data_IF_591249946142
#
_entry.id   IF_591249946142
#
_cell.length_a   1.000
_cell.length_b   1.000
_cell.length_c   1.000
_cell.angle_alpha   90.00
_cell.angle_beta   90.00
_cell.angle_gamma   90.00
#
_symmetry.space_group_name_H-M   'P 1'
#
loop_
_entity.id
_entity.type
_entity.pdbx_description
1 polymer ?
#
# COMPACT_ATOMS: atom_id res chain seq x y z
N UNK A 1 11.01 7.35 16.47
CA UNK A 1 9.45 7.02 17.01
C UNK A 1 8.80 6.00 15.96
N UNK A 2 8.84 4.78 16.77
CA UNK A 2 8.64 3.25 16.61
C UNK A 2 6.93 3.10 16.84
N UNK A 3 6.15 3.73 16.31
CA UNK A 3 4.88 3.53 16.14
C UNK A 3 4.19 2.69 15.50
N UNK A 4 3.44 1.55 16.20
CA UNK A 4 2.81 0.51 15.86
C UNK A 4 1.78 0.49 15.66
N UNK A 5 1.05 0.41 14.38
CA UNK A 5 -0.31 0.76 14.06
C UNK A 5 -0.76 -0.80 13.75
N UNK A 6 -2.18 -1.40 14.51
CA UNK A 6 -2.73 -2.62 13.54
C UNK A 6 -2.80 -2.46 12.65
N UNK A 7 -3.04 -3.48 11.42
CA UNK A 7 -3.49 -2.34 10.24
C UNK A 7 -5.15 -2.99 10.46
N UNK A 8 -5.47 -3.68 11.22
CA UNK A 8 -7.00 -3.98 11.40
C UNK A 8 -7.55 -2.39 12.02
N UNK A 9 -6.63 -1.73 12.74
CA UNK A 9 -7.17 0.04 13.36
C UNK A 9 -6.62 1.10 12.31
N UNK A 10 -6.10 0.22 11.22
CA UNK A 10 -6.51 1.98 9.85
C UNK A 10 -7.98 2.60 9.66
N UNK A 11 -8.59 2.62 9.73
CA UNK A 11 -9.69 3.00 9.75
C UNK A 11 -9.36 4.03 11.10
N UNK A 12 -9.47 3.45 12.21
CA UNK A 12 -9.86 4.09 13.48
C UNK A 12 -8.73 5.14 13.55
N UNK A 13 -6.95 5.03 13.31
CA UNK A 13 -6.46 5.64 13.02
C UNK A 13 -6.49 7.03 12.20
N UNK A 14 -6.91 6.78 11.14
CA UNK A 14 -7.40 7.64 10.14
C UNK A 14 -8.53 9.13 10.21
N UNK A 15 -9.05 8.45 11.01
CA UNK A 15 -10.71 9.00 11.54
C UNK A 15 -10.26 9.46 12.66
N UNK A 16 -9.17 9.35 13.47
CA UNK A 16 -9.62 9.71 15.07
C UNK A 16 -7.85 10.26 15.56
N UNK A 17 -6.96 10.57 15.16
CA UNK A 17 -5.27 11.23 15.28
C UNK A 17 -5.61 12.11 16.68
N UNK A 18 -4.38 11.45 17.49
CA UNK A 18 -3.97 12.25 18.76
C UNK A 18 -4.84 11.33 19.77
N UNK A 19 -6.07 10.70 19.42
CA UNK A 19 -6.75 10.23 20.22
C UNK A 19 -5.94 8.54 21.25
N UNK A 20 -6.05 8.17 22.09
CA UNK A 20 -5.17 7.13 22.61
C UNK A 20 -5.98 5.82 22.19
N UNK A 21 -5.31 4.72 22.04
CA UNK A 21 -5.90 3.38 22.07
C UNK A 21 -4.73 2.21 22.78
N UNK A 22 -5.04 1.28 23.74
CA UNK A 22 -4.11 0.18 23.75
C UNK A 22 -4.41 -1.13 22.60
N UNK A 23 -2.83 -1.26 22.45
CA UNK A 23 -2.12 -1.89 22.13
C UNK A 23 -0.87 -3.21 22.55
N UNK A 24 -1.34 -4.48 22.46
CA UNK A 24 -0.32 -5.14 23.04
C UNK A 24 0.46 -4.89 24.58
N UNK A 25 -0.29 -4.50 25.13
CA UNK A 25 -0.73 -3.71 26.57
C UNK A 25 -0.47 -2.27 26.61
N UNK A 26 0.38 -1.61 25.93
CA UNK A 26 1.06 -0.67 25.63
C UNK A 26 -0.39 0.59 25.14
N UNK A 27 -0.15 1.70 26.18
CA UNK A 27 -0.76 2.87 25.52
C UNK A 27 -0.48 3.64 24.41
N UNK A 28 -0.77 3.78 23.89
CA UNK A 28 -0.49 4.38 22.48
C UNK A 28 -1.31 5.66 22.21
N UNK A 29 -0.61 6.99 21.11
CA UNK A 29 -1.93 7.35 20.25
C UNK A 29 -1.85 7.50 19.10
N UNK A 30 -3.13 7.58 18.27
CA UNK A 30 -2.75 7.33 16.77
C UNK A 30 -2.11 8.70 16.29
N UNK A 31 -1.30 8.68 15.24
CA UNK A 31 -0.63 9.79 14.47
C UNK A 31 -1.34 10.56 13.80
N UNK A 32 -1.33 11.44 13.15
CA UNK A 32 -1.98 12.51 12.11
C UNK A 32 -0.89 12.22 10.98
N UNK A 33 -1.88 11.28 10.36
CA UNK A 33 -1.06 10.58 8.80
C UNK A 33 -2.10 11.47 7.86
N UNK A 34 -0.91 12.48 7.29
CA UNK A 34 -1.12 12.90 6.28
C UNK A 34 -0.95 12.55 4.66
N UNK A 35 -0.20 11.27 4.82
CA UNK A 35 0.13 10.49 3.51
C UNK A 35 0.17 9.11 3.73
N UNK A 36 -0.44 8.53 2.61
CA UNK A 36 -0.64 7.00 2.70
C UNK A 36 -0.09 7.00 1.28
N UNK A 37 1.00 6.03 0.85
CA UNK A 37 1.22 5.29 -0.01
C UNK A 37 1.49 3.85 0.03
N UNK A 38 1.02 3.11 -0.77
CA UNK A 38 0.56 1.65 -0.24
C UNK A 38 0.82 0.90 -1.79
N UNK A 39 1.81 0.05 -1.59
CA UNK A 39 1.60 -1.30 -2.65
C UNK A 39 1.55 -2.57 -1.97
N UNK A 40 1.33 -3.39 -3.19
CA UNK A 40 1.11 -4.88 -2.73
C UNK A 40 0.46 -5.32 -2.01
N UNK A 41 -1.18 -4.90 -2.04
CA UNK A 41 -2.49 -5.32 -1.65
C UNK A 41 -3.73 -4.47 -1.70
N UNK A 42 -4.61 -4.47 -1.55
CA UNK A 42 -5.69 -3.95 -0.97
C UNK A 42 -6.31 -4.09 0.00
N UNK A 43 -6.48 -2.80 0.85
CA UNK A 43 -7.23 -2.36 1.63
C UNK A 43 -9.01 -2.48 1.48
N UNK A 44 -9.57 -2.18 0.57
CA UNK A 44 -10.80 -2.28 0.20
C UNK A 44 -11.29 -3.76 -0.06
N UNK A 45 -10.41 -4.60 0.30
CA UNK A 45 -10.22 -6.05 0.25
C UNK A 45 -10.77 -6.96 1.29
N UNK A 46 -9.75 -5.73 2.10
CA UNK A 46 -9.50 -6.95 3.42
C UNK A 46 -9.81 -6.47 4.96
N UNK A 47 -10.19 -5.14 4.74
CA UNK A 47 -10.22 -4.38 5.74
C UNK A 47 -12.31 -3.97 6.06
N UNK A 48 -12.94 -3.97 7.09
CA UNK A 48 -13.81 -4.46 7.66
C UNK A 48 -14.71 -3.23 7.97
N UNK A 49 -16.12 -3.10 7.49
CA UNK A 49 -16.68 -1.85 7.10
C UNK A 49 -16.35 -1.11 6.18
N UNK A 50 -16.73 -1.27 4.91
CA UNK A 50 -15.84 -0.55 3.83
C UNK A 50 -16.47 0.93 3.77
N UNK A 51 -17.92 1.59 4.44
CA UNK A 51 -18.39 2.90 4.68
C UNK A 51 -17.47 3.73 5.68
N UNK A 52 -17.06 2.85 6.63
CA UNK A 52 -16.23 3.86 7.67
C UNK A 52 -14.73 3.78 6.88
N UNK A 53 -14.51 2.81 5.98
CA UNK A 53 -12.97 3.05 5.63
C UNK A 53 -13.15 3.86 4.17
N UNK A 54 -14.27 3.66 4.12
CA UNK A 54 -14.36 5.13 2.77
C UNK A 54 -14.13 6.27 2.86
N UNK A 55 -14.82 6.74 4.43
CA UNK A 55 -14.85 8.10 4.84
C UNK A 55 -13.44 8.40 5.53
N UNK A 56 -12.49 7.12 5.86
CA UNK A 56 -11.07 7.52 6.57
C UNK A 56 -10.34 7.47 5.73
N UNK A 57 -10.31 7.00 4.37
CA UNK A 57 -9.85 6.60 3.38
C UNK A 57 -9.25 8.32 2.49
N UNK A 58 -10.46 8.77 2.86
CA UNK A 58 -10.38 10.64 2.32
C UNK A 58 -10.10 11.47 3.79
N UNK A 59 -9.01 10.76 4.62
CA UNK A 59 -9.01 11.69 4.89
C UNK A 59 -7.38 12.20 5.51
N UNK A 60 -6.98 11.55 4.88
CA UNK A 60 -5.36 11.91 4.60
C UNK A 60 -5.05 13.35 3.08
N UNK A 61 -4.41 13.80 3.27
CA UNK A 61 -4.04 14.94 2.27
C UNK A 61 -4.01 14.45 0.89
N UNK A 62 -2.97 13.37 0.73
CA UNK A 62 -2.53 12.57 -0.47
C UNK A 62 -2.41 10.65 -0.27
N UNK A 63 -3.49 10.40 -0.96
CA UNK A 63 -3.32 8.89 -0.67
C UNK A 63 -2.58 8.72 -2.43
N UNK A 64 -1.51 7.93 -2.12
CA UNK A 64 -0.75 6.86 -3.70
C UNK A 64 -1.09 5.59 -3.38
N UNK A 65 -1.35 5.34 -4.09
CA UNK A 65 -1.54 3.80 -4.70
C UNK A 65 -0.88 3.03 -6.01
N UNK A 66 0.29 2.06 -5.67
CA UNK A 66 0.28 1.08 -6.78
C UNK A 66 -0.75 0.54 -7.36
N UNK A 67 -1.05 0.12 -8.45
CA UNK A 67 -2.33 -0.82 -8.89
C UNK A 67 -1.70 -1.09 -10.39
N UNK A 68 -2.06 -2.54 -10.37
CA UNK A 68 -2.49 -3.16 -11.48
C UNK A 68 -3.64 -3.36 -12.32
N UNK A 69 -4.72 -2.96 -11.62
CA UNK A 69 -5.94 -2.92 -12.11
C UNK A 69 -7.09 -1.34 -11.40
N UNK A 70 -7.96 -1.66 -11.77
CA UNK A 70 -8.51 -0.42 -11.57
C UNK A 70 -9.76 -0.87 -10.40
N UNK A 71 -9.01 -1.17 -9.68
CA UNK A 71 -9.74 -1.65 -7.95
C UNK A 71 -10.27 -0.33 -7.15
N UNK A 72 -11.03 -1.02 -6.61
CA UNK A 72 -12.06 0.07 -5.37
C UNK A 72 -10.68 0.96 -4.85
N UNK A 73 -9.45 0.37 -4.69
CA UNK A 73 -8.92 1.39 -3.78
C UNK A 73 -8.03 2.30 -4.71
N UNK A 74 -7.88 2.02 -6.15
CA UNK A 74 -7.40 3.19 -7.13
C UNK A 74 -8.41 3.89 -7.62
N UNK A 75 -9.87 3.73 -7.23
CA UNK A 75 -11.10 4.92 -7.23
C UNK A 75 -10.84 5.77 -5.95
N UNK A 76 -10.20 5.42 -4.78
CA UNK A 76 -10.47 6.10 -3.81
C UNK A 76 -9.07 6.76 -3.47
N UNK A 77 -8.16 6.52 -4.63
CA UNK A 77 -7.02 7.08 -4.50
C UNK A 77 -6.44 8.35 -5.29
N UNK A 78 -5.68 9.12 -5.00
CA UNK A 78 -5.37 10.76 -5.27
C UNK A 78 -4.09 10.23 -6.48
N UNK A 79 -3.33 9.31 -6.49
CA UNK A 79 -2.37 8.90 -7.39
C UNK A 79 -2.73 7.72 -7.22
N UNK A 80 -2.37 7.28 -8.61
CA UNK A 80 -2.61 5.38 -9.39
C UNK A 80 -1.28 5.68 -10.07
N UNK A 81 -0.31 4.99 -9.64
CA UNK A 81 0.92 4.15 -10.29
C UNK A 81 0.63 2.90 -10.56
N UNK A 82 0.47 2.61 -12.34
CA UNK A 82 0.46 1.63 -12.57
C UNK A 82 1.67 0.50 -12.22
N UNK A 83 1.08 -0.73 -12.06
CA UNK A 83 2.10 -1.69 -11.44
C UNK A 83 1.98 -3.03 -12.65
N UNK A 84 3.18 -3.34 -12.80
CA UNK A 84 3.26 -4.53 -13.45
C UNK A 84 2.53 -6.10 -12.66
N UNK A 85 2.10 -6.78 -13.46
CA UNK A 85 1.85 -8.15 -13.06
C UNK A 85 2.68 -8.74 -12.84
N UNK A 86 2.79 -9.76 -12.33
CA UNK A 86 3.71 -11.07 -12.00
C UNK A 86 4.13 -11.85 -13.09
N UNK A 87 3.48 -11.13 -14.38
CA UNK A 87 4.12 -12.01 -15.41
C UNK A 87 4.46 -11.04 -16.50
N UNK A 88 5.33 -9.80 -15.76
CA UNK A 88 5.55 -8.89 -16.83
C UNK A 88 6.87 -8.44 -16.04
N UNK A 89 7.33 -9.20 -15.00
CA UNK A 89 8.45 -9.28 -14.51
C UNK A 89 9.45 -10.28 -14.38
N UNK A 90 10.87 -9.99 -13.80
CA UNK A 90 11.38 -11.48 -12.79
C UNK A 90 11.56 -11.46 -11.77
N UNK A 91 11.06 -12.16 -10.97
CA UNK A 91 10.82 -12.55 -9.91
C UNK A 91 11.58 -13.92 -9.05
N UNK A 92 10.95 -14.26 -7.54
CA UNK A 92 11.37 -15.47 -7.04
C UNK A 92 10.55 -15.57 -6.35
N UNK A 93 9.45 -16.45 -6.32
CA UNK A 93 8.68 -16.80 -5.58
C UNK A 93 8.43 -18.65 -4.89
N UNK A 94 8.26 -18.54 -3.95
CA UNK A 94 8.08 -19.84 -2.41
C UNK A 94 6.73 -19.45 -1.95
N UNK A 95 6.05 -20.56 -2.12
CA UNK A 95 4.45 -20.31 -0.70
C UNK A 95 5.11 -20.85 0.52
N UNK A 96 4.28 -20.26 1.49
CA UNK A 96 4.08 -20.50 3.14
C UNK A 96 4.72 -22.06 3.38
N UNK A 97 4.25 -22.93 2.70
CA UNK A 97 4.96 -24.27 2.83
C UNK A 97 5.29 -25.20 1.70
N UNK A 98 5.73 -24.60 0.76
CA UNK A 98 6.78 -24.86 -0.54
C UNK A 98 8.13 -25.92 -0.14
N UNK A 99 8.56 -26.34 -0.11
CA UNK A 99 9.78 -27.15 -0.05
C UNK A 99 10.22 -26.73 -1.17
N UNK A 100 10.40 -25.97 -1.81
CA UNK A 100 11.36 -24.96 -3.27
C UNK A 100 10.86 -23.75 -3.56
N UNK A 101 11.85 -23.14 -4.16
CA UNK A 101 11.82 -22.14 -4.46
C UNK A 101 11.50 -22.13 -6.20
N UNK A 102 10.67 -21.20 -6.64
CA UNK A 102 10.26 -20.96 -7.78
C UNK A 102 11.10 -19.61 -8.89
N UNK A 103 11.28 -19.64 -10.41
CA UNK A 103 12.20 -18.67 -10.63
C UNK A 103 10.67 -18.33 -11.34
N UNK A 104 10.15 -16.98 -11.52
CA UNK A 104 9.39 -16.76 -11.78
C UNK A 104 9.94 -15.76 -12.91
N UNK A 105 10.36 -16.23 -14.49
CA UNK A 105 10.66 -15.04 -15.50
C UNK A 105 9.30 -14.62 -16.06
N UNK A 106 9.52 -13.75 -16.66
CA UNK A 106 9.02 -12.27 -17.32
C UNK A 106 8.26 -12.81 -18.59
N UNK A 107 6.84 -13.43 -18.87
CA UNK A 107 6.43 -14.00 -19.89
C UNK A 107 5.93 -13.10 -21.08
N UNK A 108 5.79 -11.95 -20.72
CA UNK A 108 5.22 -10.72 -21.52
C UNK A 108 6.40 -9.20 -21.20
N UNK A 109 6.50 -8.34 -21.86
CA UNK A 109 7.08 -7.07 -21.68
C UNK A 109 5.99 -6.58 -21.07
N UNK A 110 6.04 -4.98 -19.91
CA UNK A 110 5.36 -4.59 -19.00
C UNK A 110 3.89 -3.69 -20.41
N UNK A 111 3.06 -3.87 -19.81
CA UNK A 111 1.95 -3.42 -20.65
C UNK A 111 1.87 -1.76 -20.56
N UNK A 112 2.08 -1.00 -21.08
CA UNK A 112 1.77 0.58 -21.20
C UNK A 112 2.65 0.76 -20.46
N UNK A 113 2.17 2.20 -19.27
CA UNK A 113 3.05 2.39 -18.45
C UNK A 113 3.37 1.76 -17.25
N UNK A 114 3.07 0.63 -16.99
CA UNK A 114 3.19 -0.12 -15.89
C UNK A 114 4.43 -0.10 -15.52
N UNK A 115 5.26 -0.79 -14.70
CA UNK A 115 6.57 -0.27 -13.62
C UNK A 115 6.65 -1.62 -12.38
N UNK A 116 7.45 -2.11 -12.57
CA UNK A 116 7.83 -2.82 -10.95
C UNK A 116 7.19 -1.40 -10.08
N UNK A 117 6.81 -2.12 -8.94
CA UNK A 117 7.00 -1.13 -7.71
C UNK A 117 8.06 -0.67 -7.04
N UNK A 118 9.16 -1.54 -7.28
CA UNK A 118 10.48 -1.07 -6.85
C UNK A 118 11.17 -0.18 -7.41
N UNK A 119 10.61 0.08 -9.06
CA UNK A 119 11.60 0.66 -10.21
C UNK A 119 10.82 2.01 -9.95
N UNK A 120 9.28 1.98 -9.60
CA UNK A 120 8.39 3.52 -8.94
C UNK A 120 9.21 3.72 -7.89
N UNK A 121 9.84 3.37 -7.13
CA UNK A 121 10.29 3.75 -5.52
C UNK A 121 11.97 4.22 -5.55
N UNK A 122 12.18 3.50 -6.94
CA UNK A 122 13.88 3.96 -7.39
C UNK A 122 13.69 5.34 -8.13
N UNK A 123 12.94 5.62 -9.31
CA UNK A 123 12.77 6.70 -9.66
C UNK A 123 12.59 7.89 -8.80
N UNK A 124 11.48 7.87 -7.84
CA UNK A 124 10.86 8.76 -7.02
C UNK A 124 12.30 9.53 -6.31
N UNK A 125 13.34 8.72 -5.83
CA UNK A 125 14.72 9.13 -5.34
C UNK A 125 15.37 9.72 -6.14
N UNK A 126 15.28 9.59 -7.46
CA UNK A 126 15.98 10.70 -8.32
C UNK A 126 15.37 11.65 -9.03
N UNK A 127 14.21 11.81 -8.55
CA UNK A 127 13.62 13.25 -9.11
C UNK A 127 13.66 14.17 -7.52
N UNK A 128 13.36 13.76 -6.36
CA UNK A 128 13.28 14.26 -5.30
C UNK A 128 15.22 14.44 -4.98
N UNK A 129 15.86 14.39 -5.90
CA UNK A 129 17.04 15.37 -5.39
C UNK A 129 16.89 16.47 -5.49
N UNK A 130 17.01 17.24 -3.96
CA UNK A 130 16.39 18.49 -4.09
C UNK A 130 17.97 19.03 -4.11
N UNK A 131 18.16 20.02 -5.13
CA UNK A 131 19.13 21.40 -5.22
C UNK A 131 18.91 22.44 -3.87
#
# INVERSE_FOLDING_TARGET
>A
MNSVIPVARLSDMLLHPGEAYEFDGQHLRYPDIRLVYWAGGNAFHHHQDLNRLCEAWRRPETVVVHEQFWTAQAKFSDIVLPATTSLEREDIGSGGHDGFMIAMSAQIPPVGEARDDLRHLLRSRRTGGVR
#
